data_IF_794942874980
#
_entry.id   IF_794942874980
#
_cell.length_a   1.000
_cell.length_b   1.000
_cell.length_c   1.000
_cell.angle_alpha   90.00
_cell.angle_beta   90.00
_cell.angle_gamma   90.00
#
_symmetry.space_group_name_H-M   'P 1'
#
loop_
_entity.id
_entity.type
_entity.pdbx_description
1 polymer ?
#
# COMPACT_ATOMS: atom_id res chain seq x y z
N UNK A 1 -11.59 -14.02 29.25
CA UNK A 1 -12.12 -13.17 28.21
C UNK A 1 -11.91 -14.04 26.61
N UNK A 2 -12.51 -12.94 26.23
CA UNK A 2 -12.32 -13.79 24.71
C UNK A 2 -10.86 -13.41 24.13
N UNK A 3 -10.27 -12.09 24.65
CA UNK A 3 -8.53 -12.26 24.51
C UNK A 3 -7.27 -12.94 24.84
N UNK A 4 -8.08 -14.00 25.95
CA UNK A 4 -7.31 -14.95 26.39
C UNK A 4 -7.58 -16.55 25.55
N UNK A 5 -8.63 -16.37 25.27
CA UNK A 5 -9.07 -18.05 24.74
C UNK A 5 -8.39 -17.60 23.38
N UNK A 6 -8.27 -16.32 22.24
CA UNK A 6 -7.94 -16.33 21.52
C UNK A 6 -6.88 -15.29 21.07
N UNK A 7 -6.01 -15.24 21.74
CA UNK A 7 -4.79 -15.04 21.95
C UNK A 7 -3.73 -14.70 20.33
N UNK A 8 -4.11 -15.75 20.17
CA UNK A 8 -3.24 -16.45 18.70
C UNK A 8 -4.15 -15.81 17.73
N UNK A 9 -4.99 -15.15 17.18
CA UNK A 9 -5.62 -14.68 16.19
C UNK A 9 -4.69 -13.45 15.89
N UNK A 10 -4.45 -12.44 16.78
CA UNK A 10 -3.74 -11.03 16.09
C UNK A 10 -2.62 -11.75 15.67
N UNK A 11 -1.39 -12.56 16.39
CA UNK A 11 0.13 -13.25 15.60
C UNK A 11 -0.01 -13.87 14.46
N UNK A 12 -0.85 -14.51 14.60
CA UNK A 12 -1.17 -15.22 12.92
C UNK A 12 -1.62 -14.81 11.98
N UNK A 13 -2.36 -13.54 11.98
CA UNK A 13 -3.07 -12.40 11.17
C UNK A 13 -2.44 -11.79 10.82
N UNK A 14 -1.09 -11.29 11.77
CA UNK A 14 -0.39 -10.32 11.25
C UNK A 14 1.23 -11.31 10.07
N UNK A 15 1.36 -12.63 10.77
CA UNK A 15 1.99 -13.31 10.27
C UNK A 15 1.65 -13.54 8.85
N UNK A 16 0.19 -13.63 8.82
CA UNK A 16 -0.37 -13.85 7.43
C UNK A 16 0.69 -12.70 6.08
N UNK A 17 -0.42 -11.46 6.74
CA UNK A 17 0.26 -10.69 5.96
C UNK A 17 1.38 -10.48 6.16
N UNK A 18 2.28 -10.62 6.95
CA UNK A 18 3.73 -10.25 6.44
C UNK A 18 4.07 -11.26 5.50
N UNK A 19 3.85 -12.50 6.05
CA UNK A 19 4.24 -13.45 4.73
C UNK A 19 3.77 -13.20 2.94
N UNK A 20 2.63 -12.62 3.05
CA UNK A 20 2.41 -12.21 1.66
C UNK A 20 3.15 -11.05 1.19
N UNK A 21 2.99 -9.88 2.35
CA UNK A 21 3.77 -9.08 1.61
C UNK A 21 5.31 -9.37 1.17
N UNK A 22 5.94 -10.19 1.47
CA UNK A 22 7.51 -10.82 1.59
C UNK A 22 7.60 -11.07 0.06
N UNK A 23 6.20 -11.89 -0.01
CA UNK A 23 6.17 -12.68 -1.39
C UNK A 23 5.93 -11.71 -2.77
N UNK A 24 4.94 -10.54 -1.78
CA UNK A 24 4.66 -9.61 -3.15
C UNK A 24 4.21 -8.33 -2.15
N UNK A 25 4.68 -7.07 -2.15
CA UNK A 25 4.56 -6.14 -1.47
C UNK A 25 3.50 -5.41 -2.22
N UNK A 26 3.21 -5.49 -3.53
CA UNK A 26 1.36 -5.43 -3.63
C UNK A 26 0.28 -5.28 -3.03
N UNK A 27 0.26 -6.87 -2.24
CA UNK A 27 -0.88 -7.10 -1.62
C UNK A 27 -0.90 -6.27 -0.23
N UNK A 28 0.19 -5.29 -0.05
CA UNK A 28 -0.42 -4.32 0.87
C UNK A 28 -1.44 -3.71 0.51
N UNK A 29 -1.46 -3.03 -0.72
CA UNK A 29 -2.87 -2.34 -1.59
C UNK A 29 -4.33 -2.90 -0.99
N UNK A 30 -4.37 -4.17 -1.53
CA UNK A 30 -5.29 -5.13 -1.36
C UNK A 30 -6.09 -5.65 0.49
N UNK A 31 -5.18 -5.77 1.04
CA UNK A 31 -5.16 -5.94 2.39
C UNK A 31 -5.62 -4.89 3.10
N UNK A 32 -5.10 -3.42 2.46
CA UNK A 32 -5.46 -1.90 3.04
C UNK A 32 -7.05 -1.70 3.10
N UNK A 33 -7.42 -1.95 1.85
CA UNK A 33 -8.74 -1.97 0.99
C UNK A 33 -9.67 -2.59 1.60
N UNK A 34 -9.68 -4.06 1.84
CA UNK A 34 -10.12 -4.81 2.82
C UNK A 34 -10.54 -4.71 4.37
N UNK A 35 -9.49 -4.71 4.63
CA UNK A 35 -9.47 -4.68 6.26
C UNK A 35 -10.12 -3.46 6.44
N UNK A 36 -9.59 -1.75 5.94
CA UNK A 36 -10.15 -1.04 5.93
C UNK A 36 -11.64 -0.59 5.89
N UNK A 37 -11.93 -1.03 5.07
CA UNK A 37 -13.42 -1.71 4.74
C UNK A 37 -14.09 -2.04 6.08
N UNK A 38 -13.77 -2.97 6.57
CA UNK A 38 -13.87 -3.93 7.64
C UNK A 38 -14.22 -3.71 9.00
N UNK A 39 -12.80 -2.72 9.31
CA UNK A 39 -12.82 -1.84 10.31
C UNK A 39 -13.88 -0.58 10.45
N UNK A 40 -14.25 -0.06 9.32
CA UNK A 40 -15.29 1.01 9.02
C UNK A 40 -16.49 0.29 8.85
N UNK A 41 -16.45 -0.66 8.79
CA UNK A 41 -18.05 -0.82 8.94
C UNK A 41 -18.47 -1.58 10.21
N UNK A 42 -17.78 -1.64 11.02
CA UNK A 42 -18.00 -2.45 12.31
C UNK A 42 -19.09 -1.50 13.18
N UNK A 43 -19.90 -2.11 13.60
CA UNK A 43 -20.96 -1.30 14.58
C UNK A 43 -20.10 -1.55 16.40
N UNK A 44 -19.36 -2.84 16.74
CA UNK A 44 -19.05 -2.73 17.76
C UNK A 44 -17.31 -2.19 17.81
N UNK A 45 -16.83 -1.58 18.11
CA UNK A 45 -15.51 -0.79 18.06
C UNK A 45 -14.82 -1.49 19.38
N UNK A 46 -15.36 -1.74 20.18
CA UNK A 46 -14.41 -2.20 21.23
C UNK A 46 -14.57 -3.68 21.80
N UNK A 47 -15.31 -4.65 20.58
CA UNK A 47 -14.78 -5.95 20.14
C UNK A 47 -13.68 -6.48 20.24
N UNK A 48 -13.42 -7.73 20.67
CA UNK A 48 -11.94 -8.33 20.90
C UNK A 48 -11.49 -8.19 19.05
N UNK A 49 -12.29 -8.34 18.28
CA UNK A 49 -12.20 -8.89 16.41
C UNK A 49 -11.66 -7.43 16.07
N UNK A 50 -12.42 -6.36 16.50
CA UNK A 50 -12.52 -4.58 16.12
C UNK A 50 -11.23 -4.47 16.23
N UNK A 51 -10.56 -4.81 17.89
CA UNK A 51 -9.71 -4.15 18.25
C UNK A 51 -8.62 -4.78 17.21
N UNK A 52 -9.05 -6.57 17.26
CA UNK A 52 -7.52 -7.36 16.54
C UNK A 52 -7.21 -6.55 15.38
N UNK A 53 -8.33 -5.99 14.43
CA UNK A 53 -8.24 -5.80 13.24
C UNK A 53 -7.84 -4.41 12.95
N UNK A 54 -8.43 -3.85 13.99
CA UNK A 54 -8.28 -2.10 14.04
C UNK A 54 -6.40 -2.04 14.44
N UNK A 55 -5.68 -2.86 14.74
CA UNK A 55 -4.31 -3.12 15.29
C UNK A 55 -3.49 -4.24 14.03
N UNK A 56 -3.99 -4.60 13.12
CA UNK A 56 -3.55 -5.40 11.70
C UNK A 56 -3.54 -4.11 10.38
N UNK A 57 -4.66 -3.25 10.92
CA UNK A 57 -5.07 -2.49 9.69
C UNK A 57 -3.52 -1.40 10.42
N UNK A 58 -3.02 -1.04 11.40
CA UNK A 58 -1.88 -0.04 11.56
C UNK A 58 -0.77 -0.11 10.52
N UNK A 59 -0.89 -1.68 10.89
CA UNK A 59 0.45 -2.58 10.51
C UNK A 59 0.83 -2.42 8.84
N UNK A 60 -0.78 -3.14 7.93
CA UNK A 60 -1.00 -3.11 6.67
C UNK A 60 -0.63 -1.67 6.10
N UNK A 61 -1.03 -0.36 6.86
CA UNK A 61 -1.29 1.16 6.70
C UNK A 61 0.76 1.06 6.73
N UNK A 62 1.48 0.53 7.37
CA UNK A 62 2.41 0.57 7.44
C UNK A 62 3.35 0.22 6.34
N UNK A 63 2.91 -1.01 6.00
CA UNK A 63 3.33 -1.92 4.66
C UNK A 63 3.29 -1.27 3.48
N UNK A 64 2.23 -0.51 3.24
CA UNK A 64 1.41 0.07 1.88
C UNK A 64 2.27 1.35 2.18
N UNK A 65 2.63 2.19 2.97
CA UNK A 65 3.48 3.10 2.98
C UNK A 65 4.67 2.76 2.34
N UNK A 66 5.70 2.16 3.25
CA UNK A 66 6.81 1.34 2.86
C UNK A 66 7.04 1.19 1.04
N UNK A 67 6.09 0.52 0.32
CA UNK A 67 5.50 0.13 -0.81
C UNK A 67 5.84 1.36 -1.16
N UNK A 68 4.97 2.53 -1.33
CA UNK A 68 5.04 3.68 -1.95
C UNK A 68 6.31 4.52 -1.89
N UNK A 69 6.82 4.30 -0.44
CA UNK A 69 8.53 5.10 -0.62
C UNK A 69 9.10 4.11 -1.57
N UNK A 70 9.30 2.99 -1.50
CA UNK A 70 9.96 2.42 -2.32
C UNK A 70 10.05 2.95 -3.99
N UNK A 71 8.75 2.76 -4.49
CA UNK A 71 8.09 3.62 -5.39
C UNK A 71 8.58 4.79 -6.02
N UNK A 72 9.02 5.76 -4.73
CA UNK A 72 9.39 7.28 -4.75
C UNK A 72 10.86 7.07 -4.94
N UNK A 73 11.45 6.18 -4.27
CA UNK A 73 12.99 6.14 -4.33
C UNK A 73 13.39 5.80 -5.42
N UNK A 74 12.44 4.70 -6.13
CA UNK A 74 13.12 4.07 -7.54
C UNK A 74 13.17 5.07 -8.26
N UNK A 75 12.03 6.51 -8.33
CA UNK A 75 12.05 7.59 -9.12
C UNK A 75 13.17 8.44 -9.17
N UNK A 76 13.60 8.69 -7.84
CA UNK A 76 14.75 8.98 -7.38
C UNK A 76 15.93 9.02 -7.84
N UNK A 77 16.26 7.80 -7.70
CA UNK A 77 17.84 6.86 -7.85
C UNK A 77 18.04 6.83 -9.36
N UNK A 78 17.05 7.19 -10.23
CA UNK A 78 17.40 7.20 -11.58
C UNK A 78 18.36 8.19 -12.10
N UNK A 79 19.86 7.72 -12.88
CA UNK A 79 20.01 9.19 -12.81
C UNK A 79 19.81 9.15 -14.93
N UNK A 80 19.40 9.91 -15.13
CA UNK A 80 19.39 10.20 -16.67
C UNK A 80 20.30 10.47 -17.34
N UNK A 81 21.25 9.92 -18.35
CA UNK A 81 21.86 10.50 -19.26
C UNK A 81 21.57 11.39 -20.45
N UNK A 82 21.33 12.32 -20.55
CA UNK A 82 21.02 13.20 -21.49
C UNK A 82 21.54 13.19 -23.23
N UNK A 83 22.49 11.95 -22.75
CA UNK A 83 23.22 11.70 -24.22
C UNK A 83 22.77 10.39 -25.30
N UNK A 84 21.85 9.76 -24.71
CA UNK A 84 21.48 8.19 -25.10
C UNK A 84 19.97 8.39 -25.64
N UNK A 85 19.91 8.26 -26.87
CA UNK A 85 17.90 8.08 -26.90
C UNK A 85 16.62 8.17 -26.63
N UNK A 86 15.85 8.87 -26.97
CA UNK A 86 14.73 9.40 -26.91
C UNK A 86 14.31 7.92 -26.63
N UNK A 87 13.85 7.38 -25.26
CA UNK A 87 13.22 6.10 -24.76
C UNK A 87 11.74 6.72 -23.59
N UNK A 88 11.13 5.69 -23.51
CA UNK A 88 10.53 5.82 -22.29
C UNK A 88 11.32 5.82 -20.65
N UNK A 89 11.67 6.67 -20.17
CA UNK A 89 12.38 6.00 -18.60
C UNK A 89 11.63 4.84 -17.87
N UNK A 90 12.50 3.91 -17.34
CA UNK A 90 12.18 2.64 -17.05
C UNK A 90 10.63 3.02 -15.94
N UNK A 91 11.02 4.16 -14.96
CA UNK A 91 9.53 4.34 -14.00
C UNK A 91 8.55 4.55 -14.38
N UNK A 92 8.52 5.32 -15.60
CA UNK A 92 7.46 5.82 -16.03
C UNK A 92 6.45 4.55 -16.63
N UNK A 93 7.04 3.44 -17.62
CA UNK A 93 6.79 2.25 -18.05
C UNK A 93 6.15 1.41 -16.85
N UNK A 94 7.14 1.02 -15.41
CA UNK A 94 7.06 0.27 -14.10
C UNK A 94 5.83 1.33 -13.34
N UNK A 95 5.48 2.81 -13.58
CA UNK A 95 4.26 3.50 -13.09
C UNK A 95 2.88 2.84 -13.99
N UNK A 96 3.38 2.97 -15.03
CA UNK A 96 1.73 2.52 -15.44
C UNK A 96 1.15 1.01 -14.95
N UNK A 97 2.30 -0.03 -14.91
CA UNK A 97 2.13 -1.01 -14.56
C UNK A 97 1.43 -1.30 -12.97
N UNK A 98 1.59 -0.24 -12.36
CA UNK A 98 1.18 0.06 -10.90
C UNK A 98 0.26 0.48 -10.93
N UNK A 99 -0.03 1.49 -11.23
CA UNK A 99 -0.84 2.59 -11.59
C UNK A 99 -2.58 1.62 -12.09
N UNK A 100 -1.90 0.54 -13.25
CA UNK A 100 -3.47 -0.11 -12.99
C UNK A 100 -3.70 -0.79 -12.37
N UNK A 101 -2.74 -1.98 -11.47
CA UNK A 101 -2.90 -2.37 -10.23
C UNK A 101 -3.73 -1.81 -9.06
N UNK A 102 -2.89 -0.55 -8.95
CA UNK A 102 -3.57 0.42 -7.93
C UNK A 102 -4.83 0.74 -7.93
N UNK A 103 -5.27 1.13 -9.20
CA UNK A 103 -6.39 1.80 -9.83
C UNK A 103 -7.62 0.85 -9.99
N UNK A 104 -7.52 -0.39 -9.99
CA UNK A 104 -8.40 -2.08 -9.82
C UNK A 104 -8.27 -2.02 -8.36
N UNK A 105 -7.69 -1.90 -7.23
CA UNK A 105 -7.81 -2.16 -6.25
C UNK A 105 -8.41 -1.55 -5.58
N UNK A 106 -8.33 0.21 -5.47
CA UNK A 106 -8.59 1.65 -4.99
C UNK A 106 -10.18 1.90 -5.62
N UNK A 107 -10.61 1.54 -6.35
CA UNK A 107 -11.70 2.32 -7.52
C UNK A 107 -12.74 1.71 -6.42
N UNK A 108 -13.83 3.12 -6.19
CA UNK A 108 -14.62 3.27 -5.44
C UNK A 108 -14.81 2.85 -3.96
N UNK A 109 -13.32 2.96 -3.66
CA UNK A 109 -13.13 2.76 -2.24
C UNK A 109 -13.03 3.90 -1.23
N UNK A 110 -13.02 3.49 0.33
CA UNK A 110 -13.32 4.28 1.23
C UNK A 110 -11.71 4.85 1.06
N UNK A 111 -10.57 4.19 0.95
CA UNK A 111 -9.29 4.37 0.93
C UNK A 111 -8.95 5.09 -0.31
N UNK A 112 -9.62 5.53 -1.40
CA UNK A 112 -9.37 6.17 -2.23
C UNK A 112 -8.15 7.39 -2.03
N UNK A 113 -8.39 8.21 -1.40
CA UNK A 113 -7.58 9.75 -0.87
C UNK A 113 -6.14 9.07 0.00
N UNK A 114 -6.41 7.70 -0.16
CA UNK A 114 -4.85 7.18 0.52
C UNK A 114 -4.11 7.27 -0.63
N UNK A 115 -4.39 6.71 -1.50
CA UNK A 115 -3.39 6.53 -3.05
C UNK A 115 -3.31 8.25 -3.85
N UNK A 116 -4.56 8.84 -3.75
CA UNK A 116 -4.58 10.10 -4.64
C UNK A 116 -3.40 11.44 -4.21
N UNK A 117 -2.90 11.14 -2.32
CA UNK A 117 -1.97 11.58 -1.98
C UNK A 117 -0.51 11.05 -1.99
N UNK A 118 -0.48 9.53 -2.67
CA UNK A 118 0.60 8.73 -2.91
C UNK A 118 0.79 9.48 -4.42
N UNK A 119 0.21 9.40 -5.43
CA UNK A 119 -0.01 9.48 -6.65
C UNK A 119 0.48 10.93 -7.36
N UNK A 120 0.30 12.01 -6.33
CA UNK A 120 0.45 13.25 -6.00
C UNK A 120 2.14 13.56 -6.10
N UNK A 121 2.47 12.64 -5.23
CA UNK A 121 4.29 12.56 -4.59
C UNK A 121 4.77 11.78 -6.12
N UNK A 122 4.56 10.75 -6.33
CA UNK A 122 5.03 9.89 -6.76
C UNK A 122 5.21 11.06 -8.53
N UNK A 123 3.91 11.66 -8.94
CA UNK A 123 3.77 11.99 -10.30
C UNK A 123 4.82 13.72 -10.69
N UNK A 124 4.61 14.34 -9.19
CA UNK A 124 6.19 15.43 -8.78
C UNK A 124 6.85 14.85 -9.65
N UNK A 125 7.35 13.88 -8.57
CA UNK A 125 8.53 13.74 -8.39
C UNK A 125 9.29 12.88 -9.93
N UNK A 126 7.97 12.81 -10.23
CA UNK A 126 8.21 11.98 -12.14
C UNK A 126 8.84 12.97 -12.70
N UNK A 127 8.23 14.55 -12.65
CA UNK A 127 8.10 15.21 -13.72
C UNK A 127 9.46 16.08 -13.18
N UNK A 128 9.91 16.91 -12.08
CA UNK A 128 10.93 17.13 -11.42
C UNK A 128 11.64 16.37 -11.71
N UNK A 129 12.11 14.80 -11.92
CA UNK A 129 13.04 14.44 -12.81
C UNK A 129 13.23 13.85 -14.00
N UNK A 130 12.10 14.04 -14.72
CA UNK A 130 12.12 14.17 -16.78
C UNK A 130 12.70 15.58 -16.85
N UNK A 131 12.71 16.68 -15.84
CA UNK A 131 13.20 18.08 -16.82
C UNK A 131 14.63 18.83 -15.90
#
# INVERSE_FOLDING_TARGET
MMGDIFACIEPELIGFIQYHERMDSTYSMAVLVRLGRHVMSANDTGSFLSMTYGSALVHVKRNYDKLMHAHLKSIQEVRIIKKSKCGILPFVANFEYFAKTAEQIFKETERRTDLDKWYLKLLTVMFETIH
#
